data_IF_317272174577
#
_entry.id   IF_317272174577
#
_cell.length_a   1.000
_cell.length_b   1.000
_cell.length_c   1.000
_cell.angle_alpha   90.00
_cell.angle_beta   90.00
_cell.angle_gamma   90.00
#
_symmetry.space_group_name_H-M   'P 1'
#
loop_
_entity.id
_entity.type
_entity.pdbx_description
1 polymer ?
#
# COMPACT_ATOMS: atom_id res chain seq x y z
N UNK A 1 -25.80 16.14 13.70
CA UNK A 1 -25.08 15.82 14.84
C UNK A 1 -23.71 16.79 13.96
N UNK A 2 -22.71 17.55 15.32
CA UNK A 2 -21.35 18.25 15.18
C UNK A 2 -20.67 17.18 15.66
N UNK A 3 -20.62 15.67 15.34
CA UNK A 3 -19.55 15.10 15.30
C UNK A 3 -18.50 14.65 13.84
N UNK A 4 -17.24 14.30 14.38
CA UNK A 4 -15.79 13.83 13.29
C UNK A 4 -17.52 12.69 12.94
N UNK A 5 -16.77 12.72 11.30
CA UNK A 5 -17.58 11.07 10.84
C UNK A 5 -16.00 10.51 9.85
N UNK A 6 -16.54 9.16 10.08
CA UNK A 6 -14.96 8.27 9.25
C UNK A 6 -16.41 7.07 8.71
N UNK A 7 -16.06 7.21 6.92
CA UNK A 7 -16.34 6.62 6.23
C UNK A 7 -15.60 5.13 5.74
N UNK A 8 -16.08 4.19 5.62
CA UNK A 8 -15.61 3.09 4.70
C UNK A 8 -16.01 2.69 4.13
N UNK A 9 -15.20 2.29 2.89
CA UNK A 9 -15.59 2.07 1.55
C UNK A 9 -15.38 0.36 2.02
N UNK A 10 -16.98 -0.09 1.18
CA UNK A 10 -17.20 -1.44 1.62
C UNK A 10 -17.10 -2.25 0.43
N UNK A 11 -15.78 -2.28 0.03
CA UNK A 11 -15.42 -3.33 -1.65
C UNK A 11 -16.48 -4.02 -2.03
N UNK A 12 -16.88 -4.77 -1.20
CA UNK A 12 -18.15 -5.86 -1.56
C UNK A 12 -19.05 -5.22 -2.66
N UNK A 13 -19.83 -4.45 -1.74
CA UNK A 13 -20.85 -3.80 -2.25
C UNK A 13 -20.35 -2.29 -2.85
N UNK A 14 -19.68 -2.00 -2.80
CA UNK A 14 -18.98 -0.63 -3.25
C UNK A 14 -19.52 0.78 -2.97
N UNK A 15 -20.76 0.38 -1.88
CA UNK A 15 -20.80 1.52 -1.04
C UNK A 15 -20.40 2.15 0.65
N UNK A 16 -20.72 3.08 1.32
CA UNK A 16 -19.99 3.22 2.57
C UNK A 16 -20.59 2.95 3.74
N UNK A 17 -19.76 2.25 4.69
CA UNK A 17 -20.01 2.25 5.88
C UNK A 17 -19.98 3.41 6.99
N UNK A 18 -20.61 4.18 7.65
CA UNK A 18 -20.62 5.52 7.86
C UNK A 18 -20.66 4.89 9.55
N UNK A 19 -19.58 5.46 10.13
CA UNK A 19 -18.66 5.98 11.57
C UNK A 19 -19.52 7.02 12.24
N UNK A 20 -19.78 7.41 13.66
CA UNK A 20 -20.06 9.40 13.88
C UNK A 20 -19.78 8.87 15.23
N UNK A 21 -18.61 9.73 15.94
CA UNK A 21 -18.50 10.28 16.89
C UNK A 21 -19.25 11.03 17.65
N UNK A 22 -19.72 10.66 18.21
CA UNK A 22 -20.71 11.06 19.60
C UNK A 22 -20.67 11.85 20.52
N UNK A 23 -19.53 11.76 21.17
CA UNK A 23 -18.73 12.10 22.36
C UNK A 23 -17.14 12.09 22.18
N UNK A 24 -17.09 12.42 23.47
CA UNK A 24 -15.20 12.83 23.52
C UNK A 24 -14.19 11.18 23.16
N UNK A 25 -15.35 9.71 23.43
CA UNK A 25 -15.12 8.85 23.75
C UNK A 25 -15.26 7.79 22.87
N UNK A 26 -16.34 8.26 22.03
CA UNK A 26 -17.61 7.11 21.47
C UNK A 26 -17.56 6.96 20.06
N UNK A 27 -17.39 6.35 19.16
CA UNK A 27 -17.84 5.94 18.08
C UNK A 27 -18.86 5.04 17.83
N UNK A 28 -20.15 5.71 17.02
CA UNK A 28 -20.99 4.87 16.74
C UNK A 28 -21.03 4.28 15.20
N UNK A 29 -21.53 3.48 15.05
CA UNK A 29 -22.42 2.99 13.69
C UNK A 29 -23.83 3.84 13.21
N UNK A 30 -24.39 3.45 12.35
CA UNK A 30 -25.50 3.82 11.71
C UNK A 30 -26.78 3.56 12.68
N UNK A 31 -26.56 2.86 13.05
CA UNK A 31 -27.61 1.88 14.36
C UNK A 31 -27.53 2.41 15.70
N UNK A 32 -26.39 3.68 15.95
CA UNK A 32 -25.92 3.98 17.19
C UNK A 32 -25.45 3.21 18.36
N UNK A 33 -25.00 1.87 17.69
CA UNK A 33 -23.78 0.93 18.02
C UNK A 33 -22.74 1.59 18.51
N UNK A 34 -22.28 0.94 20.10
CA UNK A 34 -20.94 1.78 20.23
C UNK A 34 -19.75 0.39 19.84
N UNK A 35 -18.75 1.21 18.87
CA UNK A 35 -18.03 0.71 18.06
C UNK A 35 -16.47 1.34 18.27
N UNK A 36 -16.42 1.15 18.76
CA UNK A 36 -14.71 1.86 20.10
C UNK A 36 -13.82 0.85 19.63
N UNK A 37 -14.00 -0.75 19.69
CA UNK A 37 -12.75 -1.25 19.31
C UNK A 37 -12.99 -2.38 17.82
N UNK A 38 -13.76 -1.60 17.58
CA UNK A 38 -13.96 -2.31 15.85
C UNK A 38 -12.85 -1.91 15.01
N UNK A 39 -12.08 -3.75 14.60
CA UNK A 39 -10.80 -3.01 13.72
C UNK A 39 -11.40 -3.01 12.31
N UNK A 40 -10.69 -1.69 11.59
CA UNK A 40 -10.45 -1.49 10.49
C UNK A 40 -9.96 -2.69 9.24
N UNK A 41 -10.37 -3.30 8.94
CA UNK A 41 -9.91 -4.43 7.76
C UNK A 41 -8.92 -3.64 7.15
N UNK A 42 -7.94 -3.99 7.27
CA UNK A 42 -6.52 -3.82 5.96
C UNK A 42 -6.82 -3.81 4.62
N UNK A 43 -6.47 -3.06 3.70
CA UNK A 43 -6.76 -2.63 2.71
C UNK A 43 -8.52 -1.92 2.47
N UNK A 44 -9.00 -1.55 3.53
CA UNK A 44 -10.25 -1.21 3.47
C UNK A 44 -9.58 0.83 3.09
N UNK A 45 -10.20 1.08 2.30
CA UNK A 45 -10.21 2.54 2.28
C UNK A 45 -10.84 3.79 3.26
N UNK A 46 -10.23 4.41 3.27
CA UNK A 46 -11.21 5.36 5.26
C UNK A 46 -11.69 6.96 4.36
N UNK A 47 -12.30 7.52 4.33
CA UNK A 47 -12.54 8.89 4.51
C UNK A 47 -12.96 9.45 6.48
N UNK A 48 -11.89 10.49 6.32
CA UNK A 48 -12.35 11.15 7.28
C UNK A 48 -12.69 12.59 7.43
N UNK A 49 -13.46 12.73 7.60
CA UNK A 49 -14.10 14.40 7.48
C UNK A 49 -14.37 14.77 9.04
N UNK A 50 -12.94 15.78 9.46
CA UNK A 50 -12.82 16.28 10.52
C UNK A 50 -13.92 17.57 11.02
N UNK A 51 -14.87 17.65 11.43
CA UNK A 51 -15.28 18.90 11.23
C UNK A 51 -15.68 20.08 12.46
N UNK A 52 -14.72 20.07 13.31
CA UNK A 52 -14.34 21.24 14.26
C UNK A 52 -12.94 21.63 14.11
N UNK A 53 -11.90 20.67 14.34
CA UNK A 53 -10.45 21.38 14.27
C UNK A 53 -9.67 20.45 13.38
N UNK A 54 -8.72 20.54 13.14
CA UNK A 54 -7.65 19.66 12.59
C UNK A 54 -6.88 18.83 13.81
N UNK A 55 -6.41 18.09 13.68
CA UNK A 55 -6.17 16.85 14.66
C UNK A 55 -5.26 15.87 13.74
N UNK A 56 -4.65 14.79 14.54
CA UNK A 56 -4.25 13.64 14.05
C UNK A 56 -4.75 12.30 13.90
N UNK A 57 -4.38 11.64 13.23
CA UNK A 57 -4.99 10.28 13.25
C UNK A 57 -3.47 9.38 13.23
N UNK A 58 -4.10 8.94 15.01
CA UNK A 58 -2.48 7.72 15.43
C UNK A 58 -3.42 6.71 15.50
N UNK A 59 -2.27 5.72 15.13
CA UNK A 59 -2.41 4.14 15.34
C UNK A 59 -1.32 4.30 16.44
N UNK A 60 -1.53 3.12 17.71
CA UNK A 60 -0.61 2.96 18.72
C UNK A 60 -1.18 0.71 18.91
N UNK A 61 0.07 0.59 19.35
CA UNK A 61 0.25 -0.91 19.12
C UNK A 61 1.17 -1.60 18.41
N UNK A 62 1.34 -2.70 18.14
CA UNK A 62 2.42 -3.77 17.63
C UNK A 62 1.44 -4.18 16.49
N UNK A 63 2.13 -3.89 15.11
CA UNK A 63 1.53 -4.10 13.50
C UNK A 63 1.37 -5.47 13.87
N UNK A 64 0.33 -5.86 13.36
CA UNK A 64 0.01 -7.38 12.79
C UNK A 64 0.62 -6.99 11.47
N UNK A 65 1.79 -8.03 11.32
CA UNK A 65 2.53 -8.16 10.07
C UNK A 65 2.30 -9.66 9.45
N UNK A 66 0.69 -9.87 9.48
CA UNK A 66 -0.16 -11.02 8.77
C UNK A 66 0.19 -11.18 7.60
N UNK A 67 -0.02 -12.15 6.72
CA UNK A 67 -0.27 -12.28 5.60
C UNK A 67 -0.96 -11.56 5.06
N UNK A 68 -1.21 -10.25 4.30
CA UNK A 68 -1.94 -9.66 3.07
C UNK A 68 -1.51 -10.05 1.94
N UNK A 69 -2.30 -10.62 1.24
CA UNK A 69 -2.18 -10.76 -0.49
C UNK A 69 -3.19 -9.82 -1.04
N UNK A 70 -2.11 -8.82 -1.44
CA UNK A 70 -2.30 -7.96 -2.44
C UNK A 70 -2.37 -8.99 -3.97
N UNK A 71 -3.88 -9.24 -5.09
CA UNK A 71 -3.58 -9.69 -6.08
C UNK A 71 -2.78 -8.55 -7.56
N UNK A 72 -1.56 -8.18 -7.47
CA UNK A 72 -1.43 -7.62 -8.59
C UNK A 72 -1.66 -7.97 -9.86
N UNK A 73 -1.92 -7.08 -10.68
CA UNK A 73 -2.40 -7.59 -12.17
C UNK A 73 -1.06 -7.06 -13.15
N UNK A 74 -1.05 -7.65 -14.27
CA UNK A 74 -0.22 -6.97 -15.26
C UNK A 74 0.01 -5.46 -15.89
N UNK A 75 1.39 -5.43 -15.81
CA UNK A 75 1.48 -3.86 -15.95
C UNK A 75 2.27 -2.78 -14.95
N UNK A 76 1.45 -1.44 -15.16
CA UNK A 76 1.98 -0.37 -13.95
C UNK A 76 0.57 -0.66 -12.73
N UNK A 77 0.95 -0.74 -11.62
CA UNK A 77 -0.09 -0.54 -10.34
C UNK A 77 0.85 0.18 -9.30
N UNK A 78 0.00 1.34 -8.89
CA UNK A 78 0.35 2.47 -7.69
C UNK A 78 0.02 1.59 -6.56
N UNK A 79 1.22 1.04 -5.70
CA UNK A 79 0.90 -0.31 -4.69
C UNK A 79 1.75 0.62 -3.67
N UNK A 80 0.52 0.75 -2.68
CA UNK A 80 1.04 1.22 -1.03
C UNK A 80 0.81 -0.29 -0.02
N UNK A 81 1.70 -0.29 0.63
CA UNK A 81 1.93 -0.75 1.98
C UNK A 81 0.92 -0.77 3.07
N UNK A 82 0.39 -1.74 3.64
CA UNK A 82 -0.73 -1.71 4.27
C UNK A 82 -0.13 -1.33 5.91
N UNK A 83 1.08 -0.72 6.16
CA UNK A 83 1.65 -0.95 7.72
C UNK A 83 2.94 -0.19 6.89
N UNK A 84 3.58 0.74 8.30
CA UNK A 84 4.40 1.56 8.23
C UNK A 84 5.51 0.95 8.43
N UNK A 85 6.25 -0.22 8.01
CA UNK A 85 7.14 -0.81 7.70
C UNK A 85 8.27 -1.03 6.96
N UNK A 86 9.35 -0.90 7.03
CA UNK A 86 10.75 -1.35 5.96
C UNK A 86 10.23 -2.62 5.87
N UNK A 87 10.59 -3.22 4.03
CA UNK A 87 10.00 -4.49 3.57
C UNK A 87 11.28 -4.79 2.61
N UNK A 88 11.53 -6.45 2.50
CA UNK A 88 11.91 -6.75 1.41
C UNK A 88 10.68 -7.43 0.07
N UNK A 89 11.29 -6.88 -1.06
CA UNK A 89 9.96 -7.54 -1.91
C UNK A 89 9.72 -8.77 -1.77
N UNK A 90 10.71 -9.54 -0.90
CA UNK A 90 10.71 -11.28 -0.81
C UNK A 90 9.40 -11.35 0.57
N UNK A 91 9.57 -10.08 1.60
CA UNK A 91 8.65 -9.64 2.60
C UNK A 91 7.40 -9.73 2.33
N UNK A 92 6.79 -9.51 0.59
CA UNK A 92 5.68 -9.02 0.23
C UNK A 92 5.21 -9.86 -0.77
N UNK A 93 6.55 -11.27 -0.60
CA UNK A 93 5.93 -12.67 -1.40
C UNK A 93 6.47 -12.53 -3.07
N UNK A 94 7.58 -11.62 -2.92
CA UNK A 94 8.34 -11.98 -4.56
C UNK A 94 9.10 -13.22 -4.70
N UNK A 95 8.41 -14.00 -5.46
CA UNK A 95 8.90 -15.27 -5.46
C UNK A 95 7.72 -15.79 -7.14
N UNK A 96 9.02 -16.66 -7.79
CA UNK A 96 8.68 -16.67 -9.19
C UNK A 96 7.71 -18.23 -9.15
N UNK A 97 7.72 -18.79 -8.00
CA UNK A 97 7.30 -19.81 -8.26
C UNK A 97 5.95 -20.40 -7.04
N UNK A 98 5.99 -19.56 -5.99
CA UNK A 98 4.15 -19.85 -5.16
C UNK A 98 3.75 -18.30 -5.72
N UNK A 99 4.25 -17.09 -5.72
CA UNK A 99 3.64 -16.00 -6.31
C UNK A 99 3.35 -15.08 -7.51
N UNK A 100 3.91 -16.12 -8.81
CA UNK A 100 3.86 -15.72 -9.92
C UNK A 100 4.99 -14.45 -10.55
N UNK A 101 5.83 -14.27 -9.73
CA UNK A 101 6.80 -13.45 -10.52
C UNK A 101 7.42 -13.66 -11.52
N UNK A 102 7.86 -12.60 -12.24
CA UNK A 102 8.76 -12.66 -13.59
C UNK A 102 10.23 -12.27 -13.26
N UNK A 103 11.30 -13.11 -13.09
CA UNK A 103 12.76 -12.76 -13.02
C UNK A 103 13.43 -12.90 -14.55
N UNK A 104 14.22 -11.78 -14.33
CA UNK A 104 15.49 -11.76 -15.55
C UNK A 104 15.64 -10.68 -15.94
N UNK A 105 15.97 -10.30 -17.46
CA UNK A 105 16.44 -9.20 -17.90
C UNK A 105 15.06 -7.97 -18.50
N UNK A 106 13.83 -9.18 -18.31
CA UNK A 106 12.90 -8.24 -18.32
C UNK A 106 11.54 -8.99 -17.31
N UNK A 107 12.76 -8.52 -15.97
CA UNK A 107 11.74 -9.11 -15.20
C UNK A 107 10.27 -8.57 -14.81
N UNK A 108 10.13 -8.34 -13.83
CA UNK A 108 9.13 -7.56 -12.85
C UNK A 108 9.89 -6.43 -11.95
N UNK A 109 9.08 -5.31 -11.45
CA UNK A 109 10.48 -4.09 -11.06
C UNK A 109 9.40 -3.68 -10.45
N UNK A 110 9.99 -2.60 -9.75
CA UNK A 110 9.70 -1.43 -8.23
C UNK A 110 10.21 -0.16 -9.04
N UNK A 111 9.41 0.83 -8.81
CA UNK A 111 10.08 2.04 -8.97
C UNK A 111 9.78 2.84 -7.62
N UNK A 112 10.27 3.15 -6.89
CA UNK A 112 10.21 4.02 -6.04
C UNK A 112 10.48 5.64 -5.87
N UNK A 113 9.44 6.31 -5.55
CA UNK A 113 9.57 7.74 -5.57
C UNK A 113 10.84 8.38 -4.41
N UNK A 114 12.23 8.94 -5.25
CA UNK A 114 12.85 9.39 -4.18
C UNK A 114 13.03 11.12 -3.90
N UNK A 115 14.00 11.45 -2.63
CA UNK A 115 13.43 12.45 -2.18
C UNK A 115 14.07 14.06 -3.30
N UNK A 116 14.52 13.09 -4.76
CA UNK A 116 14.70 14.38 -5.64
C UNK A 116 13.53 14.10 -6.97
N UNK A 117 12.44 13.64 -6.08
CA UNK A 117 11.60 13.70 -7.49
C UNK A 117 11.56 12.74 -8.56
N UNK A 118 12.87 12.04 -8.59
CA UNK A 118 12.85 11.01 -9.13
C UNK A 118 11.86 9.65 -8.86
N UNK A 119 12.31 8.18 -9.76
CA UNK A 119 12.20 6.90 -9.13
C UNK A 119 13.41 6.68 -9.33
N UNK A 120 13.26 5.77 -8.03
CA UNK A 120 14.87 4.38 -8.01
C UNK A 120 14.19 3.20 -8.40
N UNK A 121 14.83 2.68 -9.24
CA UNK A 121 14.37 1.67 -10.23
C UNK A 121 15.59 0.18 -9.06
N UNK A 122 14.35 -1.13 -9.16
CA UNK A 122 14.68 -2.12 -8.48
C UNK A 122 14.21 -3.66 -9.71
N UNK A 123 15.21 -4.10 -9.87
CA UNK A 123 14.19 -5.12 -11.16
C UNK A 123 14.51 -6.81 -10.80
N UNK A 124 13.70 -7.01 -10.34
CA UNK A 124 13.81 -8.65 -10.50
C UNK A 124 14.64 -9.44 -10.88
N UNK A 125 15.43 -9.82 -10.76
CA UNK A 125 16.86 -10.03 -12.40
C UNK A 125 17.08 -11.97 -12.24
N UNK A 126 16.93 -12.35 -10.87
CA UNK A 126 17.35 -13.90 -10.63
C UNK A 126 15.82 -14.32 -9.48
N UNK A 127 15.57 -15.61 -9.37
CA UNK A 127 14.38 -15.25 -8.37
C UNK A 127 14.69 -15.47 -7.07
N UNK A 128 15.90 -15.33 -6.80
CA UNK A 128 16.32 -14.35 -5.48
C UNK A 128 16.75 -13.26 -5.57
N UNK A 129 17.30 -12.43 -6.15
CA UNK A 129 17.90 -11.02 -6.85
C UNK A 129 17.20 -10.28 -6.93
N UNK A 130 17.19 -8.79 -6.57
CA UNK A 130 17.16 -7.26 -6.85
C UNK A 130 18.62 -6.80 -7.30
N UNK A 131 18.01 -6.31 -8.50
CA UNK A 131 19.05 -5.18 -8.85
C UNK A 131 18.84 -3.28 -8.96
N UNK A 132 19.79 -2.55 -8.44
CA UNK A 132 19.25 -1.72 -8.83
C UNK A 132 19.69 -0.88 -9.93
N UNK A 133 19.76 0.46 -10.45
CA UNK A 133 19.83 0.99 -11.43
C UNK A 133 21.16 1.02 -12.28
N UNK A 134 22.04 0.96 -11.27
CA UNK A 134 23.60 0.51 -11.33
C UNK A 134 23.84 -0.84 -11.85
N UNK A 135 22.96 -1.73 -11.52
CA UNK A 135 22.92 -3.45 -11.26
C UNK A 135 23.64 -4.10 -10.42
N UNK A 136 23.53 -3.13 -9.40
CA UNK A 136 23.86 -3.88 -7.57
C UNK A 136 22.95 -4.60 -7.46
N UNK A 137 23.74 -5.94 -6.60
CA UNK A 137 22.94 -6.61 -6.06
C UNK A 137 22.07 -6.27 -4.67
N UNK A 138 20.60 -5.66 -4.12
CA UNK A 138 19.88 -5.34 -2.92
C UNK A 138 19.56 -6.50 -2.26
N UNK A 139 19.66 -7.92 -2.23
CA UNK A 139 19.04 -8.47 -1.72
C UNK A 139 18.67 -8.64 -0.17
N UNK A 140 19.45 -8.55 0.35
CA UNK A 140 19.41 -7.75 1.91
C UNK A 140 18.93 -6.32 2.55
N UNK A 141 18.49 -5.54 0.78
CA UNK A 141 18.16 -4.26 1.50
C UNK A 141 16.28 -4.29 1.16
N UNK A 142 15.90 -3.98 2.75
CA UNK A 142 14.90 -3.66 2.54
C UNK A 142 14.57 -2.13 2.01
N UNK A 143 14.59 -2.23 0.89
CA UNK A 143 14.39 -0.88 0.04
C UNK A 143 12.66 -0.35 -0.45
N UNK A 144 12.11 -1.03 0.47
CA UNK A 144 10.75 -0.64 0.54
C UNK A 144 10.26 0.15 1.81
N UNK A 145 10.88 1.08 1.80
CA UNK A 145 10.72 2.51 3.04
C UNK A 145 9.10 2.35 3.53
N UNK A 146 9.35 2.15 4.88
CA UNK A 146 7.97 2.21 6.12
C UNK A 146 7.21 4.02 5.47
N UNK A 147 5.81 3.52 4.87
CA UNK A 147 5.23 4.91 4.60
C UNK A 147 4.89 4.90 3.29
N UNK A 148 6.26 5.06 2.16
CA UNK A 148 6.23 4.89 1.11
C UNK A 148 5.39 4.32 -0.31
N UNK A 149 4.89 4.72 -0.81
CA UNK A 149 4.30 4.47 -2.70
C UNK A 149 5.11 3.90 -3.01
N UNK A 150 4.96 2.66 -4.17
CA UNK A 150 5.53 2.53 -5.05
C UNK A 150 5.16 2.48 -6.27
N UNK A 151 5.23 2.80 -8.00
CA UNK A 151 4.34 1.83 -8.53
C UNK A 151 5.51 0.70 -8.72
N UNK A 152 4.71 -0.27 -9.12
CA UNK A 152 5.13 -1.84 -9.45
C UNK A 152 4.49 -1.79 -10.73
N UNK A 153 5.64 -2.85 -11.80
CA UNK A 153 5.38 -2.98 -12.80
C UNK A 153 5.28 -4.63 -12.74
N UNK A 154 4.31 -5.41 -13.16
CA UNK A 154 4.38 -6.71 -13.66
C UNK A 154 4.38 -6.96 -14.90
N UNK A 155 5.84 -7.87 -15.39
CA UNK A 155 6.21 -7.59 -16.85
C UNK A 155 5.06 -9.13 -17.08
N UNK A 156 3.96 -8.56 -17.94
CA UNK A 156 3.68 -9.18 -18.85
C UNK A 156 4.02 -8.82 -20.52
N UNK A 157 5.09 -9.31 -20.91
CA UNK A 157 5.45 -8.79 -22.27
C UNK A 157 5.25 -7.66 -23.05
N UNK A 158 4.59 -6.81 -22.65
CA UNK A 158 4.18 -5.22 -22.52
C UNK A 158 5.19 -4.41 -22.15
N UNK A 159 5.88 -3.67 -23.29
CA UNK A 159 6.83 -2.64 -22.72
C UNK A 159 5.73 -1.42 -22.69
N UNK A 160 5.37 -0.63 -21.62
CA UNK A 160 5.22 0.79 -21.57
C UNK A 160 6.66 1.58 -21.12
N UNK A 161 6.32 2.51 -21.46
CA UNK A 161 7.99 3.41 -21.03
C UNK A 161 6.88 4.90 -20.50
N UNK A 162 7.18 4.78 -19.43
CA UNK A 162 6.24 6.24 -18.72
C UNK A 162 7.35 7.73 -19.27
N UNK A 163 6.33 7.84 -20.38
CA UNK A 163 6.71 9.51 -21.01
C UNK A 163 6.42 10.22 -19.92
N UNK A 164 7.21 11.03 -19.30
CA UNK A 164 6.54 12.40 -19.06
C UNK A 164 5.84 12.98 -19.87
N UNK A 165 4.37 13.54 -19.79
CA UNK A 165 3.38 14.55 -20.57
C UNK A 165 4.38 15.68 -20.71
N UNK A 166 4.43 15.81 -21.95
CA UNK A 166 4.95 17.22 -22.54
C UNK A 166 3.40 17.88 -22.95
N UNK A 167 3.25 18.72 -21.89
CA UNK A 167 2.37 19.78 -22.31
C UNK A 167 2.91 21.32 -23.20
#
# INVERSE_FOLDING_TARGET
GTGDEILLLDAASGGFQTYLRRTATSWRDANSTIVNTLAIPPGTGIIVNKRAVAGSLTTTGSVRANNFALNTVAGYQLVTLGYPLDRSPNDIGADVVANGWTSGVNGDSFMLLNSAGGFDKYLFRTSTSWRDANSSIVTTTKFLVSGDSYVLFRNAAGNFDFVKPTF
#
